data_IF_931878844919
#
_entry.id   IF_931878844919
#
_cell.length_a   1.000
_cell.length_b   1.000
_cell.length_c   1.000
_cell.angle_alpha   90.00
_cell.angle_beta   90.00
_cell.angle_gamma   90.00
#
_symmetry.space_group_name_H-M   'P 1'
#
loop_
_entity.id
_entity.type
_entity.pdbx_description
1 polymer ?
#
# COMPACT_ATOMS: atom_id res chain seq x y z
N UNK A 1 6.94 -22.88 4.63
CA UNK A 1 6.55 -21.08 4.75
C UNK A 1 5.62 -21.52 6.23
N UNK A 2 6.18 -20.54 7.59
CA UNK A 2 6.39 -20.46 8.67
C UNK A 2 5.97 -18.80 8.80
N UNK A 3 4.51 -18.53 9.52
CA UNK A 3 4.21 -17.20 10.12
C UNK A 3 5.25 -16.81 11.08
N UNK A 4 5.80 -15.51 10.84
CA UNK A 4 6.72 -14.84 11.79
C UNK A 4 6.54 -13.68 12.04
N UNK A 5 6.54 -13.62 13.54
CA UNK A 5 6.01 -12.10 14.20
C UNK A 5 7.13 -11.80 14.20
N UNK A 6 7.16 -10.08 14.08
CA UNK A 6 8.44 -9.46 14.82
C UNK A 6 7.90 -8.21 15.58
N UNK A 7 8.37 -8.01 16.73
CA UNK A 7 7.43 -7.41 17.79
C UNK A 7 8.32 -6.64 18.37
N UNK A 8 8.06 -5.23 18.20
CA UNK A 8 9.21 -3.98 18.83
C UNK A 8 9.52 -4.12 20.33
N UNK A 9 10.49 -3.93 20.88
CA UNK A 9 11.03 -4.15 22.17
C UNK A 9 10.12 -2.59 23.01
N UNK A 10 9.64 -2.45 24.17
CA UNK A 10 9.56 -0.96 24.78
C UNK A 10 10.92 -0.27 25.43
N UNK A 11 10.21 0.54 25.98
CA UNK A 11 10.75 1.51 27.10
C UNK A 11 10.76 0.63 28.62
N UNK A 12 9.09 0.82 28.68
CA UNK A 12 8.57 -0.14 29.89
C UNK A 12 9.04 -1.36 30.11
N UNK A 13 9.93 -1.71 31.30
CA UNK A 13 10.61 -3.77 31.43
C UNK A 13 10.73 -3.69 32.75
N UNK A 14 10.60 -5.01 33.22
CA UNK A 14 10.72 -5.40 34.60
C UNK A 14 11.90 -4.95 35.30
N UNK A 15 11.98 -5.01 36.06
CA UNK A 15 13.55 -4.15 36.74
C UNK A 15 14.73 -5.38 37.35
N UNK A 16 14.59 -6.84 36.82
CA UNK A 16 15.11 -7.93 36.82
C UNK A 16 15.23 -8.87 35.95
N UNK A 17 16.44 -9.13 35.67
CA UNK A 17 16.74 -10.63 34.68
C UNK A 17 15.83 -11.38 34.50
N UNK A 18 15.12 -11.59 33.37
CA UNK A 18 14.02 -12.76 33.09
C UNK A 18 13.74 -12.63 31.73
N UNK A 19 13.29 -13.99 30.82
CA UNK A 19 12.56 -14.25 29.28
C UNK A 19 12.60 -12.63 28.54
N UNK A 20 12.64 -12.23 27.24
CA UNK A 20 12.30 -10.78 27.13
C UNK A 20 10.65 -10.96 26.75
N UNK A 21 10.25 -12.04 26.62
CA UNK A 21 8.57 -11.70 26.59
C UNK A 21 7.78 -11.39 27.94
N UNK A 22 8.77 -11.78 28.94
CA UNK A 22 8.45 -11.25 30.44
C UNK A 22 8.77 -9.57 30.61
N UNK A 23 10.14 -9.13 30.63
CA UNK A 23 10.91 -8.40 30.38
C UNK A 23 9.92 -7.30 30.07
N UNK A 24 9.13 -7.47 28.58
CA UNK A 24 8.26 -6.32 28.23
C UNK A 24 7.64 -6.00 28.32
N UNK A 25 6.95 -7.58 29.06
CA UNK A 25 5.42 -7.41 29.36
C UNK A 25 4.77 -6.34 30.32
N UNK A 26 5.53 -5.54 30.38
CA UNK A 26 5.21 -4.32 31.83
C UNK A 26 4.49 -3.09 30.74
N UNK A 27 4.91 -3.51 29.64
CA UNK A 27 4.26 -2.53 28.42
C UNK A 27 2.94 -3.00 28.13
N UNK A 28 1.59 -2.23 28.14
CA UNK A 28 0.33 -3.26 27.78
C UNK A 28 0.04 -2.99 26.16
N UNK A 29 1.38 -2.30 25.29
CA UNK A 29 0.98 -2.53 23.85
C UNK A 29 2.00 -3.32 23.31
N UNK A 30 3.25 -4.06 24.52
CA UNK A 30 3.81 -4.95 24.01
C UNK A 30 3.00 -6.45 24.73
N UNK A 31 2.43 -6.34 25.54
CA UNK A 31 1.39 -7.69 25.66
C UNK A 31 0.57 -8.22 25.08
N UNK A 32 -0.20 -7.26 24.42
CA UNK A 32 -1.35 -7.41 23.18
C UNK A 32 -0.94 -7.38 21.61
N UNK A 33 0.73 -6.81 21.30
CA UNK A 33 1.20 -7.44 20.14
C UNK A 33 1.36 -8.95 20.28
N UNK A 34 2.16 -9.33 21.45
CA UNK A 34 2.32 -10.93 21.72
C UNK A 34 1.61 -11.52 21.60
N UNK A 35 -0.03 -10.99 22.67
CA UNK A 35 -1.13 -12.16 22.37
C UNK A 35 -1.84 -12.20 21.21
N UNK A 36 -1.74 -11.07 20.65
CA UNK A 36 -2.08 -10.97 18.76
C UNK A 36 -1.16 -12.12 17.81
N UNK A 37 0.25 -11.95 18.30
CA UNK A 37 1.23 -12.59 17.66
C UNK A 37 1.32 -14.12 17.87
N UNK A 38 0.74 -14.59 18.82
CA UNK A 38 -0.37 -16.06 19.21
C UNK A 38 -0.95 -16.05 18.50
N UNK A 39 -1.55 -15.80 18.06
CA UNK A 39 -2.91 -16.35 17.39
C UNK A 39 -2.43 -16.51 15.64
N UNK A 40 -1.65 -15.61 15.39
CA UNK A 40 -1.44 -15.42 13.77
C UNK A 40 -0.45 -16.15 13.63
N UNK A 41 0.92 -16.47 14.37
CA UNK A 41 1.71 -16.47 13.75
C UNK A 41 2.64 -18.07 14.78
N UNK A 42 3.58 -19.27 13.68
CA UNK A 42 4.28 -20.20 14.40
C UNK A 42 5.91 -19.50 14.90
N UNK A 43 5.74 -18.42 15.04
CA UNK A 43 7.21 -18.18 15.51
C UNK A 43 7.52 -16.50 15.81
N UNK A 44 7.77 -15.89 17.25
CA UNK A 44 7.50 -15.01 17.55
C UNK A 44 8.94 -14.51 18.32
N UNK A 45 9.44 -13.08 17.33
CA UNK A 45 10.90 -12.66 17.54
C UNK A 45 10.32 -11.18 18.53
N UNK A 46 11.29 -10.44 19.19
CA UNK A 46 11.46 -9.24 19.59
C UNK A 46 12.30 -7.94 19.25
N UNK A 47 12.47 -7.52 18.11
CA UNK A 47 13.27 -6.71 17.73
C UNK A 47 13.71 -5.38 18.86
N UNK A 48 15.54 -5.56 19.18
CA UNK A 48 15.43 -5.20 20.59
C UNK A 48 16.69 -4.00 19.65
N UNK A 49 16.83 -2.67 19.95
CA UNK A 49 17.63 -1.69 19.69
C UNK A 49 19.22 -2.31 20.13
N UNK A 50 19.12 -3.00 21.50
CA UNK A 50 20.55 -3.22 21.30
C UNK A 50 20.81 -4.50 20.97
N UNK A 51 20.21 -5.49 21.52
CA UNK A 51 20.41 -7.15 21.01
C UNK A 51 19.97 -7.29 19.28
N UNK A 52 19.30 -6.53 18.79
CA UNK A 52 18.71 -6.72 17.44
C UNK A 52 17.53 -7.69 17.21
N UNK A 53 18.29 -8.65 17.20
CA UNK A 53 16.48 -10.19 17.25
C UNK A 53 16.87 -10.98 18.27
N UNK A 54 15.92 -10.66 18.44
CA UNK A 54 15.79 -12.04 20.11
C UNK A 54 14.58 -12.73 20.60
N UNK A 55 14.88 -14.12 20.59
CA UNK A 55 13.73 -15.25 21.28
C UNK A 55 13.07 -14.40 22.38
N UNK A 56 11.44 -14.92 22.22
CA UNK A 56 10.97 -14.55 23.77
C UNK A 56 11.47 -15.22 24.62
N UNK A 57 12.27 -16.31 24.93
CA UNK A 57 12.96 -17.11 26.15
C UNK A 57 14.05 -16.75 26.03
N UNK A 58 14.91 -15.91 25.85
CA UNK A 58 16.17 -15.01 26.09
C UNK A 58 16.09 -14.70 27.10
N UNK A 59 17.26 -14.86 27.82
CA UNK A 59 17.38 -13.77 28.85
C UNK A 59 17.72 -12.76 28.90
N UNK A 60 17.25 -11.53 29.65
CA UNK A 60 18.04 -10.23 29.28
C UNK A 60 17.51 -9.22 30.14
N UNK A 61 18.70 -8.85 30.75
CA UNK A 61 18.47 -7.32 32.18
C UNK A 61 18.29 -6.28 30.97
N UNK A 62 17.46 -5.64 32.49
CA UNK A 62 16.71 -4.03 31.58
C UNK A 62 17.88 -3.57 31.05
N UNK A 63 17.41 -2.52 30.07
CA UNK A 63 18.49 -1.68 29.35
C UNK A 63 17.59 -0.29 29.13
N UNK A 64 18.44 0.97 28.68
CA UNK A 64 17.94 1.77 28.03
C UNK A 64 18.17 1.86 27.10
N UNK A 65 17.79 1.80 25.87
CA UNK A 65 18.39 1.69 24.17
C UNK A 65 17.24 1.93 23.45
N UNK A 66 17.46 2.79 22.57
CA UNK A 66 16.31 2.56 21.49
C UNK A 66 17.16 2.83 19.79
N UNK A 67 16.58 2.87 19.16
CA UNK A 67 17.06 3.05 17.82
C UNK A 67 16.88 4.18 17.24
N UNK A 68 16.39 5.08 17.99
CA UNK A 68 15.90 6.44 17.18
C UNK A 68 17.14 6.94 17.63
N UNK A 69 17.67 7.43 18.47
CA UNK A 69 18.51 7.99 18.51
C UNK A 69 20.28 7.71 17.77
N UNK A 70 19.81 6.69 17.18
CA UNK A 70 21.10 6.27 16.27
C UNK A 70 20.90 6.58 15.03
N UNK A 71 22.26 7.18 14.38
CA UNK A 71 22.50 7.52 13.76
C UNK A 71 21.94 6.79 12.33
N UNK A 72 22.47 6.98 11.32
CA UNK A 72 21.66 6.19 9.89
C UNK A 72 22.36 5.29 9.53
N UNK A 73 23.63 5.11 9.42
CA UNK A 73 24.76 3.94 9.97
C UNK A 73 24.46 3.05 10.43
N UNK A 74 24.27 3.57 11.73
CA UNK A 74 24.26 2.45 13.16
C UNK A 74 22.72 1.79 13.18
N UNK A 75 21.61 2.49 12.63
CA UNK A 75 20.63 1.64 12.00
C UNK A 75 20.28 0.68 10.64
N UNK A 76 21.47 0.91 10.05
CA UNK A 76 21.61 -0.16 8.85
C UNK A 76 22.31 -0.95 8.94
N UNK A 77 23.71 -1.36 9.92
CA UNK A 77 24.44 -2.09 10.37
C UNK A 77 23.58 -2.70 11.71
N UNK A 78 22.59 -2.25 12.44
CA UNK A 78 21.57 -3.38 13.20
C UNK A 78 20.58 -3.70 12.20
N UNK A 79 19.73 -3.36 11.06
CA UNK A 79 19.25 -3.90 10.30
C UNK A 79 19.91 -5.24 9.81
N UNK A 80 21.46 -5.02 8.97
CA UNK A 80 22.01 -6.21 8.74
C UNK A 80 22.68 -7.08 9.74
N UNK A 81 22.59 -6.83 10.79
CA UNK A 81 22.17 -7.67 12.07
C UNK A 81 21.17 -8.36 11.72
N UNK A 82 20.20 -7.55 12.05
CA UNK A 82 18.97 -8.40 12.79
C UNK A 82 18.69 -9.44 10.97
N UNK A 83 18.54 -9.00 9.81
CA UNK A 83 18.09 -9.55 8.55
C UNK A 83 19.37 -11.11 8.58
N UNK A 84 20.49 -10.73 8.74
CA UNK A 84 21.25 -12.31 9.45
C UNK A 84 21.04 -12.95 10.35
N UNK A 85 20.71 -12.61 11.47
CA UNK A 85 19.88 -13.26 12.73
C UNK A 85 18.34 -14.52 12.63
N UNK A 86 17.79 -13.62 11.44
CA UNK A 86 16.78 -13.58 10.83
C UNK A 86 16.38 -15.04 9.84
N UNK A 87 17.56 -14.52 8.53
CA UNK A 87 17.96 -15.91 7.73
C UNK A 87 18.47 -16.79 8.06
N UNK A 88 19.07 -17.35 9.63
CA UNK A 88 18.94 -18.48 10.41
C UNK A 88 17.78 -18.93 10.81
N UNK A 89 16.99 -18.50 11.14
CA UNK A 89 15.67 -19.37 11.78
C UNK A 89 14.52 -19.58 11.11
N UNK A 90 14.77 -18.20 9.85
CA UNK A 90 13.63 -18.30 8.85
C UNK A 90 14.06 -18.52 7.59
N UNK A 91 13.35 -18.42 6.38
CA UNK A 91 13.55 -18.39 5.20
C UNK A 91 12.94 -17.13 4.32
N UNK A 92 13.61 -15.97 4.46
CA UNK A 92 13.18 -14.35 4.09
C UNK A 92 12.74 -14.75 2.74
N UNK A 93 13.11 -15.66 1.95
CA UNK A 93 12.26 -16.04 0.52
C UNK A 93 10.60 -16.26 0.34
N UNK A 94 10.42 -17.27 1.42
CA UNK A 94 8.73 -17.79 1.38
C UNK A 94 8.37 -17.72 2.74
N UNK A 95 8.90 -17.29 3.62
CA UNK A 95 8.21 -17.25 4.97
C UNK A 95 7.64 -15.92 5.38
N UNK A 96 6.30 -16.06 5.78
CA UNK A 96 5.61 -15.00 5.95
C UNK A 96 5.81 -13.88 7.67
N UNK A 97 5.99 -12.87 7.41
CA UNK A 97 6.77 -11.57 7.93
C UNK A 97 5.65 -10.92 9.06
N UNK A 98 5.24 -10.76 9.88
CA UNK A 98 3.97 -9.93 10.39
C UNK A 98 4.72 -8.72 11.52
N UNK A 99 4.62 -8.04 11.50
CA UNK A 99 5.37 -6.78 11.85
C UNK A 99 5.04 -5.80 12.35
N UNK A 100 4.84 -6.03 13.77
CA UNK A 100 4.28 -4.83 15.06
C UNK A 100 5.47 -4.19 15.57
N UNK A 101 6.06 -3.16 15.12
CA UNK A 101 7.13 -2.15 15.20
C UNK A 101 7.08 -1.09 14.54
N UNK A 102 7.61 0.04 14.93
CA UNK A 102 7.26 1.66 14.17
C UNK A 102 8.55 1.42 13.09
N UNK A 103 7.76 2.32 12.39
CA UNK A 103 8.81 2.35 11.02
C UNK A 103 10.35 3.04 11.23
N UNK A 104 10.75 2.99 11.80
CA UNK A 104 12.50 3.22 12.03
C UNK A 104 13.32 1.61 12.07
N UNK A 105 12.02 0.55 12.46
CA UNK A 105 12.50 -0.61 12.45
C UNK A 105 12.43 -1.35 11.23
N UNK A 106 11.24 -1.08 11.06
CA UNK A 106 10.83 -2.02 9.76
C UNK A 106 10.91 -1.29 8.16
N UNK A 107 11.63 -0.51 8.34
CA UNK A 107 11.50 0.09 6.69
C UNK A 107 13.27 -0.57 6.68
N UNK A 108 14.09 -1.14 7.33
CA UNK A 108 15.54 -1.23 7.27
C UNK A 108 15.33 -2.41 6.65
N UNK A 109 14.73 -3.54 7.38
CA UNK A 109 14.16 -4.72 6.95
C UNK A 109 13.80 -5.45 5.61
N UNK A 110 11.86 -4.26 5.80
CA UNK A 110 11.58 -4.74 4.36
C UNK A 110 12.64 -4.88 3.11
N UNK A 111 13.81 -4.22 2.93
CA UNK A 111 14.33 -4.88 1.40
C UNK A 111 14.72 -6.12 1.44
N UNK A 112 14.99 -7.07 2.22
CA UNK A 112 15.30 -7.82 2.73
C UNK A 112 14.15 -9.00 2.82
N UNK A 113 12.45 -8.63 2.89
CA UNK A 113 11.54 -9.72 3.26
C UNK A 113 11.02 -9.71 2.06
N UNK A 114 10.13 -11.01 1.44
CA UNK A 114 9.56 -11.24 0.50
C UNK A 114 7.75 -10.97 0.45
N UNK A 115 7.80 -11.48 1.63
CA UNK A 115 6.24 -11.55 2.39
C UNK A 115 6.28 -11.29 3.50
N UNK A 116 5.37 -9.60 3.48
CA UNK A 116 5.12 -9.15 4.93
C UNK A 116 3.73 -8.39 4.86
N UNK A 117 3.75 -8.12 6.15
CA UNK A 117 2.03 -7.28 6.48
C UNK A 117 2.40 -6.65 7.89
N UNK A 118 1.93 -5.24 7.85
CA UNK A 118 2.59 -3.91 9.06
C UNK A 118 1.15 -3.73 9.28
N UNK A 119 0.54 -4.57 10.06
CA UNK A 119 -0.73 -4.10 10.73
C UNK A 119 -0.89 -2.58 10.65
N UNK A 120 0.16 -2.14 11.68
CA UNK A 120 0.03 -0.83 12.60
C UNK A 120 0.58 -0.11 11.74
N UNK A 121 1.11 -0.19 10.21
CA UNK A 121 1.59 0.98 9.44
C UNK A 121 0.25 2.32 9.34
N UNK A 122 1.13 3.83 9.71
CA UNK A 122 0.42 4.55 9.69
C UNK A 122 0.41 5.42 10.82
N UNK A 123 -0.30 3.91 12.02
CA UNK A 123 -0.96 4.73 13.47
C UNK A 123 0.02 5.26 14.34
N UNK A 124 -0.15 6.33 14.80
CA UNK A 124 0.31 6.94 15.79
C UNK A 124 0.43 5.95 16.78
N UNK A 125 1.09 5.96 18.03
CA UNK A 125 1.41 5.01 19.17
C UNK A 125 0.10 4.78 19.84
N UNK A 126 -0.58 5.87 20.21
CA UNK A 126 -2.23 5.93 21.03
C UNK A 126 -3.06 5.27 20.31
N UNK A 127 -2.87 4.81 18.78
CA UNK A 127 -3.85 3.85 18.31
C UNK A 127 -3.50 2.56 17.80
N UNK A 128 -2.29 1.70 18.79
CA UNK A 128 -2.01 0.65 18.59
C UNK A 128 -2.72 0.04 19.30
N UNK A 129 -2.80 0.11 20.96
CA UNK A 129 -4.04 -0.33 22.00
C UNK A 129 -5.01 -0.64 21.02
N UNK A 130 -6.03 -0.23 20.53
CA UNK A 130 -7.48 -0.77 20.11
C UNK A 130 -7.29 -1.19 18.90
N UNK A 131 -6.38 -1.21 17.97
CA UNK A 131 -5.95 -1.48 16.70
C UNK A 131 -6.11 -2.84 16.82
N UNK A 132 -4.77 -3.17 18.30
CA UNK A 132 -4.16 -4.77 18.42
C UNK A 132 -5.47 -5.33 18.93
N UNK A 133 -6.27 -4.86 19.43
CA UNK A 133 -7.76 -5.23 20.77
C UNK A 133 -8.61 -5.90 18.74
N UNK A 134 -8.78 -4.78 18.07
CA UNK A 134 -9.43 -5.10 17.09
C UNK A 134 -9.59 -6.35 16.17
N UNK A 135 -7.64 -6.03 16.29
CA UNK A 135 -6.99 -7.19 15.05
C UNK A 135 -7.36 -8.88 15.84
N UNK A 136 -7.10 -8.75 17.46
CA UNK A 136 -7.55 -10.06 18.12
C UNK A 136 -8.62 -10.61 18.46
N UNK A 137 -9.76 -9.13 18.16
CA UNK A 137 -10.75 -10.01 18.03
C UNK A 137 -11.54 -10.74 17.05
N UNK A 138 -10.93 -9.95 15.25
CA UNK A 138 -10.91 -10.55 14.90
C UNK A 138 -10.82 -12.23 14.35
N UNK A 139 -9.54 -12.39 15.01
CA UNK A 139 -9.21 -13.79 15.30
C UNK A 139 -9.90 -14.48 16.14
N UNK A 140 -10.40 -14.39 17.20
CA UNK A 140 -11.18 -14.75 17.99
C UNK A 140 -12.69 -15.07 17.39
N UNK A 141 -13.07 -14.81 16.41
CA UNK A 141 -14.44 -14.05 15.70
C UNK A 141 -15.02 -15.22 14.99
N UNK A 142 -16.01 -15.80 15.58
CA UNK A 142 -16.52 -17.42 15.09
C UNK A 142 -17.55 -17.53 14.37
N UNK A 143 -18.28 -16.25 14.41
CA UNK A 143 -19.18 -16.09 13.33
C UNK A 143 -18.46 -15.61 11.86
N UNK A 144 -18.43 -16.53 10.93
CA UNK A 144 -18.09 -16.21 10.08
C UNK A 144 -18.22 -14.59 9.13
N UNK A 145 -19.61 -14.54 8.77
CA UNK A 145 -19.96 -13.27 8.42
C UNK A 145 -19.80 -12.27 9.47
N UNK A 146 -19.75 -12.25 10.79
CA UNK A 146 -19.54 -11.57 11.65
C UNK A 146 -17.67 -10.95 11.13
N UNK A 147 -16.93 -11.96 11.33
CA UNK A 147 -15.61 -12.12 10.69
C UNK A 147 -15.31 -11.36 9.25
N UNK A 148 -15.64 -11.57 8.65
CA UNK A 148 -15.57 -11.26 6.77
C UNK A 148 -16.49 -9.55 7.05
N UNK A 149 -17.30 -9.36 8.05
CA UNK A 149 -17.57 -7.55 7.98
C UNK A 149 -16.23 -6.84 8.63
N UNK A 150 -15.95 -7.62 10.05
CA UNK A 150 -14.57 -6.77 10.28
C UNK A 150 -13.11 -6.47 9.85
N UNK A 151 -13.05 -7.66 9.02
CA UNK A 151 -11.97 -7.64 8.33
C UNK A 151 -12.13 -6.87 6.88
N UNK A 152 -13.60 -6.79 6.38
CA UNK A 152 -13.61 -6.04 4.97
C UNK A 152 -13.78 -4.27 5.36
N UNK A 153 -14.22 -3.95 6.74
CA UNK A 153 -14.85 -2.96 6.85
C UNK A 153 -13.12 -2.03 7.70
N UNK A 154 -12.18 -3.12 7.96
CA UNK A 154 -10.88 -2.50 8.55
C UNK A 154 -9.71 -1.93 7.19
N UNK A 155 -10.74 -2.55 5.48
CA UNK A 155 -10.02 -1.71 4.37
C UNK A 155 -9.77 -0.45 4.15
N UNK A 156 -8.97 0.15 3.06
CA UNK A 156 -9.25 1.14 2.74
C UNK A 156 -10.44 1.19 1.97
N UNK A 157 -11.67 2.49 2.34
CA UNK A 157 -12.43 2.58 1.37
C UNK A 157 -12.38 2.89 0.24
N UNK A 158 -12.40 2.58 -0.97
CA UNK A 158 -12.69 2.91 -2.10
C UNK A 158 -13.93 3.82 -3.01
N UNK A 159 -13.76 4.60 -3.99
CA UNK A 159 -15.13 4.89 -4.55
C UNK A 159 -14.47 4.73 -6.14
N UNK A 160 -15.71 5.02 -6.73
CA UNK A 160 -15.33 5.51 -8.32
C UNK A 160 -14.25 5.63 -8.32
N UNK A 161 -13.67 7.16 -8.28
CA UNK A 161 -12.86 7.73 -8.76
C UNK A 161 -11.20 7.17 -8.63
N UNK A 162 -11.68 6.27 -7.63
CA UNK A 162 -10.05 5.63 -7.41
C UNK A 162 -9.74 4.55 -7.62
N UNK A 163 -10.57 3.75 -9.22
CA UNK A 163 -10.29 2.97 -9.48
C UNK A 163 -9.09 2.66 -10.25
N UNK A 164 -8.50 3.07 -10.49
CA UNK A 164 -6.94 3.61 -11.45
C UNK A 164 -5.99 3.30 -10.32
N UNK A 165 -5.71 3.60 -9.01
CA UNK A 165 -5.38 3.55 -7.71
C UNK A 165 -5.36 1.73 -7.48
N UNK A 166 -6.26 1.09 -8.16
CA UNK A 166 -5.65 -0.06 -7.57
C UNK A 166 -4.47 -0.79 -7.91
N UNK A 167 -3.90 -1.47 -7.62
CA UNK A 167 -2.21 -1.82 -7.49
C UNK A 167 -2.44 -3.63 -8.26
N UNK A 168 -3.67 -4.05 -8.11
CA UNK A 168 -3.38 -5.31 -9.28
C UNK A 168 -4.49 -5.59 -10.25
N UNK A 169 -4.30 -6.34 -10.98
CA UNK A 169 -5.54 -6.42 -12.02
C UNK A 169 -6.63 -7.72 -12.03
N UNK A 170 -6.14 -8.65 -10.56
CA UNK A 170 -7.21 -9.46 -10.68
C UNK A 170 -7.59 -9.44 -8.99
N UNK A 171 -8.90 -10.08 -8.72
CA UNK A 171 -8.97 -9.98 -7.95
C UNK A 171 -10.99 -10.21 -7.29
N UNK A 172 -11.49 -9.69 -6.38
CA UNK A 172 -12.37 -9.63 -5.43
C UNK A 172 -12.55 -8.21 -5.50
N UNK A 173 -14.14 -7.77 -5.45
CA UNK A 173 -14.78 -6.35 -5.16
C UNK A 173 -15.47 -6.84 -4.49
N UNK A 174 -15.93 -5.73 -2.79
CA UNK A 174 -16.93 -6.38 -2.11
C UNK A 174 -17.22 -4.86 -1.66
N UNK A 175 -18.83 -4.55 -2.26
CA UNK A 175 -19.69 -3.16 -2.09
C UNK A 175 -20.30 -2.85 -0.99
N UNK A 176 -20.33 -1.92 -0.55
CA UNK A 176 -21.41 -1.04 0.68
C UNK A 176 -21.51 -0.15 0.07
N UNK A 177 -22.85 -0.10 1.03
CA UNK A 177 -23.76 1.06 0.76
C UNK A 177 -23.98 2.28 2.05
N UNK A 178 -24.02 3.52 1.59
CA UNK A 178 -24.51 4.53 2.72
C UNK A 178 -25.73 4.00 3.13
N UNK A 179 -25.96 4.14 4.48
CA UNK A 179 -27.25 3.81 5.52
C UNK A 179 -27.54 2.13 6.08
N UNK A 180 -26.99 1.58 5.04
CA UNK A 180 -26.94 0.02 5.38
C UNK A 180 -25.56 -0.22 6.92
N UNK A 181 -26.02 -0.57 7.37
CA UNK A 181 -25.18 -1.43 8.63
C UNK A 181 -25.71 -3.16 9.55
N UNK A 182 -24.47 -3.40 9.73
CA UNK A 182 -24.54 -4.86 10.35
C UNK A 182 -24.00 -4.99 11.85
N UNK A 183 -24.36 -5.42 12.42
CA UNK A 183 -23.56 -5.29 13.80
C UNK A 183 -22.38 -4.05 13.87
N UNK A 184 -23.20 -2.54 13.64
CA UNK A 184 -22.69 -1.71 13.78
C UNK A 184 -21.48 -1.34 13.25
N UNK A 185 -20.97 -1.97 12.14
CA UNK A 185 -20.41 -1.54 10.54
C UNK A 185 -21.12 -1.39 9.67
N UNK A 186 -20.42 -1.05 8.25
CA UNK A 186 -20.88 -0.99 7.08
C UNK A 186 -21.65 -2.11 6.66
N UNK A 187 -22.74 -2.67 6.17
CA UNK A 187 -23.26 -3.58 5.68
C UNK A 187 -22.39 -3.74 3.93
N UNK A 188 -22.03 -4.79 3.70
CA UNK A 188 -21.88 -5.43 3.10
C UNK A 188 -23.22 -5.91 2.10
N UNK A 189 -22.99 -5.14 0.45
CA UNK A 189 -24.40 -5.28 -0.36
C UNK A 189 -24.05 -5.96 -1.65
N UNK A 190 -22.70 -5.95 -1.83
CA UNK A 190 -22.49 -7.13 -2.96
C UNK A 190 -21.13 -7.32 -2.66
N UNK A 191 -21.17 -8.17 -3.28
CA UNK A 191 -19.55 -9.43 -3.54
C UNK A 191 -19.44 -9.56 -5.15
N UNK A 192 -18.30 -9.81 -5.60
CA UNK A 192 -17.86 -9.54 -6.91
C UNK A 192 -16.79 -10.07 -7.42
N UNK A 193 -16.19 -10.64 -8.55
CA UNK A 193 -15.27 -10.78 -9.41
C UNK A 193 -15.76 -10.37 -10.74
N UNK A 194 -14.41 -10.95 -11.34
CA UNK A 194 -14.42 -10.90 -13.03
C UNK A 194 -13.79 -12.29 -13.87
N UNK A 195 -14.35 -12.65 -14.74
CA UNK A 195 -13.85 -13.88 -15.62
C UNK A 195 -12.61 -13.53 -16.50
N UNK A 196 -11.45 -14.54 -17.07
CA UNK A 196 -10.46 -14.22 -17.55
C UNK A 196 -9.75 -13.46 -16.91
N UNK A 197 -8.26 -12.65 -17.36
CA UNK A 197 -7.30 -12.20 -16.70
C UNK A 197 -7.20 -11.00 -16.77
N UNK A 198 -6.84 -10.18 -15.64
CA UNK A 198 -6.81 -8.51 -15.57
C UNK A 198 -7.83 -7.57 -15.43
N UNK A 199 -8.94 -8.09 -15.49
CA UNK A 199 -10.25 -7.18 -15.67
C UNK A 199 -10.83 -6.65 -14.38
N UNK A 200 -10.61 -6.85 -13.34
CA UNK A 200 -11.06 -5.90 -12.57
C UNK A 200 -11.10 -4.50 -12.78
N UNK A 201 -10.64 -3.89 -13.01
CA UNK A 201 -10.26 -2.28 -13.25
C UNK A 201 -11.65 -2.23 -14.52
N UNK A 202 -11.99 -2.65 -15.23
CA UNK A 202 -12.42 -2.83 -16.17
C UNK A 202 -13.95 -2.97 -15.64
N UNK A 203 -14.46 -4.13 -14.76
CA UNK A 203 -15.51 -4.70 -14.00
C UNK A 203 -15.97 -3.76 -13.25
N UNK A 204 -15.13 -3.07 -12.74
CA UNK A 204 -15.59 -1.64 -11.90
C UNK A 204 -16.22 -0.68 -12.85
N UNK A 205 -15.70 -0.42 -14.19
CA UNK A 205 -15.97 0.91 -14.72
C UNK A 205 -17.26 0.04 -15.10
N UNK A 206 -17.23 -0.86 -15.68
CA UNK A 206 -18.78 -1.47 -16.43
C UNK A 206 -19.55 -1.12 -15.37
N UNK A 207 -19.50 -1.49 -13.67
CA UNK A 207 -20.60 -0.78 -12.83
C UNK A 207 -20.72 0.61 -12.54
N UNK A 208 -19.81 1.76 -12.35
CA UNK A 208 -19.58 2.79 -12.14
C UNK A 208 -19.85 3.99 -13.49
N UNK A 209 -18.86 3.60 -14.19
CA UNK A 209 -18.69 4.37 -15.17
C UNK A 209 -19.43 4.22 -16.77
N UNK A 210 -19.88 3.00 -16.91
CA UNK A 210 -20.55 2.63 -17.84
C UNK A 210 -21.59 2.52 -17.96
N UNK A 211 -22.52 3.76 -18.55
CA UNK A 211 -24.43 3.44 -19.09
C UNK A 211 -24.71 2.54 -19.90
N UNK A 212 -24.49 0.72 -19.14
CA UNK A 212 -24.76 0.26 -20.04
C UNK A 212 -25.25 -1.31 -19.11
N UNK A 213 -26.76 -1.17 -18.48
CA UNK A 213 -27.13 -2.23 -17.75
C UNK A 213 -27.06 -3.80 -18.25
N UNK A 214 -26.75 -3.73 -19.99
CA UNK A 214 -26.86 -5.22 -20.46
C UNK A 214 -25.37 -5.63 -20.52
N UNK A 215 -24.63 -4.59 -20.39
CA UNK A 215 -23.28 -5.19 -20.06
C UNK A 215 -22.83 -5.42 -18.55
N UNK A 216 -23.84 -4.72 -17.57
CA UNK A 216 -23.76 -4.69 -16.04
C UNK A 216 -24.93 -5.36 -14.93
N UNK A 217 -25.10 -6.75 -14.94
CA UNK A 217 -25.97 -6.72 -14.10
C UNK A 217 -26.50 -6.66 -12.50
N UNK A 218 -25.74 -5.75 -12.07
CA UNK A 218 -25.82 -4.60 -11.26
C UNK A 218 -26.56 -4.07 -11.48
N UNK A 219 -26.23 -2.97 -12.93
CA UNK A 219 -27.19 -1.64 -13.05
C UNK A 219 -28.33 -1.93 -13.39
N UNK A 220 -28.37 -3.68 -14.43
CA UNK A 220 -29.83 -4.32 -14.91
C UNK A 220 -30.37 -4.55 -13.33
N UNK A 221 -30.21 -4.79 -12.23
CA UNK A 221 -30.55 -5.34 -11.00
C UNK A 221 -31.28 -3.71 -10.21
N UNK A 222 -30.54 -2.77 -10.45
CA UNK A 222 -30.65 -1.47 -9.59
C UNK A 222 -32.09 -1.08 -10.45
N UNK A 223 -31.82 -0.99 -11.94
CA UNK A 223 -32.96 -0.73 -13.05
C UNK A 223 -33.73 -0.89 -12.73
N UNK A 224 -34.18 -2.39 -12.52
CA UNK A 224 -35.18 -3.58 -12.34
C UNK A 224 -36.05 -2.79 -10.55
N UNK A 225 -35.09 -2.58 -10.15
CA UNK A 225 -35.20 -2.20 -8.78
C UNK A 225 -36.52 -0.88 -8.76
N UNK A 226 -36.20 0.07 -9.28
CA UNK A 226 -36.48 1.55 -9.74
C UNK A 226 -37.53 1.50 -10.93
N UNK A 227 -37.61 0.40 -11.58
CA UNK A 227 -38.90 0.13 -12.49
C UNK A 227 -39.85 -0.45 -11.50
N UNK A 228 -39.72 -1.10 -10.73
CA UNK A 228 -40.47 -1.90 -10.08
C UNK A 228 -41.28 -1.22 -8.79
N UNK A 229 -40.35 -0.39 -8.16
CA UNK A 229 -41.08 0.54 -7.18
C UNK A 229 -42.19 1.61 -7.53
N UNK A 230 -41.44 1.83 -9.08
CA UNK A 230 -42.59 2.57 -9.72
C UNK A 230 -43.81 1.88 -10.03
N UNK A 231 -44.09 1.15 -10.54
CA UNK A 231 -44.78 -0.57 -11.10
C UNK A 231 -44.61 0.39 -12.74
N UNK A 232 -43.95 0.56 -13.79
CA UNK A 232 -43.33 1.13 -14.63
C UNK A 232 -43.55 -0.36 -15.55
N UNK A 233 -44.58 -0.15 -16.19
CA UNK A 233 -44.21 -1.14 -17.54
C UNK A 233 -43.10 -0.92 -17.91
N UNK A 234 -42.38 -0.43 -18.81
CA UNK A 234 -41.19 -0.34 -19.20
C UNK A 234 -40.22 -1.22 -18.02
N UNK A 235 -40.69 -2.01 -17.50
CA UNK A 235 -39.67 -3.19 -16.68
C UNK A 235 -39.60 -4.34 -17.88
N UNK A 236 -40.81 -4.87 -18.26
CA UNK A 236 -41.03 -5.37 -19.40
C UNK A 236 -40.09 -5.28 -20.29
N UNK A 237 -39.83 -4.28 -21.04
CA UNK A 237 -38.79 -3.66 -22.04
C UNK A 237 -37.49 -3.73 -21.57
N UNK A 238 -37.12 -3.44 -19.97
CA UNK A 238 -35.55 -3.05 -19.46
C UNK A 238 -35.60 -4.82 -19.38
N UNK A 239 -36.48 -5.94 -19.03
CA UNK A 239 -35.79 -7.19 -19.27
C UNK A 239 -35.32 -7.73 -20.42
N UNK A 240 -35.10 -7.34 -21.64
CA UNK A 240 -34.67 -7.73 -22.63
C UNK A 240 -33.11 -7.32 -23.09
N UNK A 241 -32.49 -7.82 -23.19
CA UNK A 241 -30.86 -7.97 -23.54
C UNK A 241 -30.71 -7.55 -25.02
N UNK A 242 -30.56 -6.13 -24.93
CA UNK A 242 -30.44 -5.10 -26.38
C UNK A 242 -28.84 -5.90 -27.09
N UNK A 243 -28.06 -6.48 -26.30
CA UNK A 243 -26.69 -7.20 -26.90
C UNK A 243 -26.99 -8.02 -27.79
N UNK A 244 -27.98 -9.23 -27.79
CA UNK A 244 -28.41 -9.56 -28.81
C UNK A 244 -29.01 -9.64 -29.96
N UNK A 245 -28.32 -9.44 -31.32
CA UNK A 245 -28.61 -9.14 -32.28
C UNK A 245 -30.50 -9.52 -32.82
N UNK A 246 -30.48 -10.62 -32.05
CA UNK A 246 -32.25 -10.96 -32.83
C UNK A 246 -33.20 -10.30 -31.54
N UNK A 247 -32.68 -10.29 -30.41
CA UNK A 247 -33.65 -9.25 -29.38
C UNK A 247 -33.95 -7.63 -30.22
N UNK A 248 -32.77 -7.22 -30.64
CA UNK A 248 -32.50 -5.71 -31.43
C UNK A 248 -33.69 -5.49 -32.39
N UNK A 249 -33.75 -6.85 -33.15
CA UNK A 249 -34.74 -6.77 -34.48
C UNK A 249 -36.03 -6.89 -34.32
N UNK A 250 -36.56 -8.14 -32.99
CA UNK A 250 -37.68 -8.39 -32.28
C UNK A 250 -38.38 -7.18 -31.82
N UNK A 251 -37.23 -6.61 -30.89
CA UNK A 251 -37.88 -6.09 -29.67
C UNK A 251 -37.55 -4.02 -29.90
N UNK A 252 -36.52 -4.18 -30.55
CA UNK A 252 -35.79 -2.79 -30.74
C UNK A 252 -36.64 -1.50 -30.91
N UNK A 253 -37.66 -1.96 -31.82
CA UNK A 253 -39.01 -0.76 -31.61
C UNK A 253 -39.16 -0.04 -30.39
N UNK A 254 -39.42 -0.93 -29.33
CA UNK A 254 -39.70 -0.51 -28.35
C UNK A 254 -39.27 0.18 -27.33
N UNK A 255 -37.76 0.18 -27.76
CA UNK A 255 -37.05 1.08 -26.99
C UNK A 255 -37.11 2.53 -26.81
N UNK A 256 -37.09 2.76 -26.03
CA UNK A 256 -37.21 4.19 -25.54
C UNK A 256 -36.47 4.94 -24.87
N UNK A 257 -35.52 5.54 -25.82
CA UNK A 257 -33.79 6.10 -25.93
C UNK A 257 -33.76 6.96 -24.89
N UNK A 258 -33.89 7.91 -24.98
CA UNK A 258 -34.35 9.01 -24.05
C UNK A 258 -34.85 8.60 -22.38
N UNK A 259 -36.05 7.95 -22.17
CA UNK A 259 -36.04 6.93 -21.21
C UNK A 259 -34.78 6.34 -20.40
N UNK A 260 -34.68 5.52 -21.09
CA UNK A 260 -33.33 4.16 -21.26
C UNK A 260 -31.74 5.60 -20.66
N UNK A 261 -31.85 6.05 -21.18
CA UNK A 261 -30.96 7.15 -20.86
C UNK A 261 -31.01 8.17 -19.74
N UNK A 262 -32.34 8.48 -18.92
CA UNK A 262 -32.49 9.14 -18.24
C UNK A 262 -32.56 7.99 -16.99
N UNK A 263 -32.91 7.02 -16.95
CA UNK A 263 -33.22 5.79 -15.76
C UNK A 263 -31.42 5.17 -16.20
N UNK A 264 -30.64 5.25 -16.96
CA UNK A 264 -29.17 4.66 -16.42
C UNK A 264 -28.62 6.43 -15.73
N UNK A 265 -28.27 7.24 -16.20
CA UNK A 265 -28.16 8.38 -15.08
C UNK A 265 -29.26 8.37 -13.93
N UNK A 266 -29.73 7.59 -13.28
CA UNK A 266 -30.23 8.13 -12.19
C UNK A 266 -29.66 6.77 -11.50
N UNK A 267 -29.78 5.64 -12.05
CA UNK A 267 -28.61 4.37 -12.08
C UNK A 267 -27.06 4.55 -11.42
N UNK A 268 -26.45 5.71 -12.34
CA UNK A 268 -25.18 5.96 -12.06
C UNK A 268 -25.01 6.80 -11.02
N UNK A 269 -25.75 7.25 -10.85
CA UNK A 269 -26.40 8.61 -9.66
C UNK A 269 -26.41 7.63 -8.04
N UNK A 270 -26.90 6.67 -8.11
CA UNK A 270 -27.58 6.05 -6.94
C UNK A 270 -26.05 5.31 -6.49
N UNK A 271 -25.51 4.89 -7.97
CA UNK A 271 -24.44 3.94 -7.37
C UNK A 271 -22.89 4.58 -7.40
N UNK A 272 -23.31 6.11 -7.69
CA UNK A 272 -21.84 6.84 -7.17
C UNK A 272 -21.93 7.51 -5.81
N UNK A 273 -23.51 7.73 -5.46
CA UNK A 273 -23.42 8.50 -4.30
C UNK A 273 -23.43 7.87 -3.28
N UNK A 274 -23.62 6.43 -3.22
CA UNK A 274 -24.34 5.80 -2.08
C UNK A 274 -23.35 4.69 -1.82
N UNK A 275 -22.66 4.03 -2.87
CA UNK A 275 -21.89 2.51 -2.86
C UNK A 275 -20.21 2.89 -2.92
N UNK A 276 -19.47 2.48 -2.28
CA UNK A 276 -18.25 2.51 -2.13
C UNK A 276 -17.80 0.69 -1.89
N UNK A 277 -16.34 0.85 -2.13
CA UNK A 277 -16.00 -0.92 -2.20
C UNK A 277 -14.83 -0.75 -1.30
N UNK A 278 -14.21 -2.19 -1.30
CA UNK A 278 -12.80 -2.56 -0.80
C UNK A 278 -12.42 -3.80 -1.98
N UNK A 279 -11.07 -3.90 -2.20
CA UNK A 279 -10.60 -4.70 -3.72
C UNK A 279 -9.69 -5.53 -2.61
N UNK A 280 -9.67 -7.09 -2.93
CA UNK A 280 -8.57 -7.73 -2.66
C UNK A 280 -7.48 -8.50 -3.54
N UNK A 281 -6.26 -8.70 -3.83
CA UNK A 281 -6.19 -9.73 -5.04
C UNK A 281 -6.60 -10.94 -4.83
N UNK A 282 -6.71 -11.93 -5.81
CA UNK A 282 -6.36 -13.08 -6.01
C UNK A 282 -6.34 -13.46 -7.58
N UNK A 283 -5.24 -14.49 -7.91
CA UNK A 283 -4.94 -14.20 -9.23
C UNK A 283 -5.24 -15.42 -10.02
N UNK A 284 -5.96 -16.92 -9.63
CA UNK A 284 -6.35 -17.94 -9.56
C UNK A 284 -7.98 -17.49 -9.70
N UNK A 285 -7.99 -17.68 -10.86
CA UNK A 285 -9.70 -17.49 -11.66
C UNK A 285 -10.91 -18.98 -11.05
N UNK A 286 -10.02 -20.13 -10.23
CA UNK A 286 -11.12 -20.49 -9.81
C UNK A 286 -11.10 -20.35 -8.39
N UNK A 287 -10.08 -20.26 -7.79
CA UNK A 287 -10.13 -19.12 -6.15
C UNK A 287 -10.90 -18.39 -6.29
N UNK A 288 -11.03 -17.30 -7.30
CA UNK A 288 -11.82 -16.11 -7.01
C UNK A 288 -13.11 -16.33 -7.23
N UNK A 289 -14.06 -17.59 -7.95
CA UNK A 289 -14.88 -17.72 -8.23
C UNK A 289 -15.51 -18.69 -6.88
N UNK A 290 -14.73 -19.27 -6.64
CA UNK A 290 -14.93 -19.91 -4.85
C UNK A 290 -15.07 -19.33 -4.44
N UNK A 291 -14.09 -18.13 -3.73
CA UNK A 291 -13.83 -17.81 -2.46
C UNK A 291 -15.27 -16.81 -2.89
N UNK A 292 -15.74 -15.24 -3.78
CA UNK A 292 -17.22 -15.05 -4.25
C UNK A 292 -17.89 -15.63 -3.74
N UNK A 293 -17.98 -17.25 -4.41
CA UNK A 293 -19.38 -17.76 -3.92
C UNK A 293 -19.42 -18.10 -2.07
N UNK A 294 -18.65 -17.80 -1.65
CA UNK A 294 -18.44 -19.02 0.02
C UNK A 294 -18.63 -17.50 0.52
N UNK A 295 -18.10 -16.46 0.25
CA UNK A 295 -18.48 -15.24 0.94
C UNK A 295 -20.17 -14.96 0.66
N UNK A 296 -20.26 -14.77 -0.95
CA UNK A 296 -21.75 -14.67 -0.83
C UNK A 296 -22.62 -15.94 0.46
N UNK A 297 -22.50 -16.83 0.25
CA UNK A 297 -23.73 -17.92 1.02
C UNK A 297 -23.21 -18.32 2.78
N UNK A 298 -21.75 -17.42 2.78
CA UNK A 298 -21.78 -16.91 4.46
C UNK A 298 -22.73 -15.57 4.89
N UNK A 299 -22.99 -14.51 3.72
CA UNK A 299 -23.45 -13.59 4.55
C UNK A 299 -25.10 -14.12 4.28
N UNK A 300 -25.43 -14.66 3.03
CA UNK A 300 -27.06 -14.93 2.80
C UNK A 300 -27.02 -16.17 4.30
N UNK A 301 -26.65 -16.93 4.49
CA UNK A 301 -27.12 -18.03 5.52
C UNK A 301 -26.89 -17.28 6.65
N UNK A 302 -26.06 -16.09 7.57
CA UNK A 302 -26.78 -15.66 8.51
C UNK A 302 -27.99 -15.33 8.80
N UNK A 303 -28.76 -15.78 9.62
CA UNK A 303 -30.07 -15.51 10.05
C UNK A 303 -30.44 -13.81 10.18
N UNK A 304 -29.13 -12.91 10.76
CA UNK A 304 -29.75 -11.90 11.39
C UNK A 304 -29.28 -10.50 10.22
N UNK A 305 -28.80 -11.31 8.85
CA UNK A 305 -28.43 -10.21 8.06
C UNK A 305 -29.44 -10.06 7.08
N UNK A 306 -29.51 -9.01 7.27
CA UNK A 306 -31.10 -8.20 6.86
C UNK A 306 -30.45 -6.95 6.17
N UNK A 307 -31.05 -6.05 5.36
CA UNK A 307 -31.17 -4.62 4.97
C UNK A 307 -32.22 -3.66 5.65
N UNK A 308 -31.89 -2.72 5.82
CA UNK A 308 -32.39 -1.93 6.34
C UNK A 308 -34.22 -1.48 5.54
N UNK A 309 -34.66 -1.32 6.00
CA UNK A 309 -36.33 -1.08 5.36
C UNK A 309 -36.49 0.01 4.40
N UNK A 310 -34.85 0.67 3.93
CA UNK A 310 -34.97 1.57 3.03
C UNK A 310 -34.20 1.82 2.26
N UNK A 311 -34.21 0.17 2.14
CA UNK A 311 -32.76 -0.33 1.33
C UNK A 311 -33.69 -0.51 -0.55
N UNK A 312 -33.05 0.11 -1.33
CA UNK A 312 -33.98 -0.06 -2.76
C UNK A 312 -34.20 -1.31 -3.50
N UNK A 313 -32.99 -2.31 -2.79
CA UNK A 313 -33.00 -3.80 -3.17
C UNK A 313 -34.21 -4.46 -2.70
N UNK A 314 -34.96 -4.03 -1.76
CA UNK A 314 -36.30 -4.82 -1.30
C UNK A 314 -37.36 -4.08 -2.28
N UNK A 315 -37.37 -3.45 -3.00
CA UNK A 315 -38.49 -3.12 -4.29
C UNK A 315 -37.77 -3.77 -5.42
N UNK A 316 -36.90 -4.76 -5.03
CA UNK A 316 -36.78 -5.97 -6.60
C UNK A 316 -37.30 -6.82 -6.77
N UNK A 317 -38.09 -6.78 -8.15
CA UNK A 317 -38.97 -7.76 -8.87
C UNK A 317 -37.87 -9.30 -8.47
N UNK A 318 -36.62 -9.37 -8.44
CA UNK A 318 -36.09 -10.45 -8.40
C UNK A 318 -36.03 -10.98 -6.86
N UNK A 319 -37.10 -11.80 -6.76
CA UNK A 319 -36.81 -12.51 -5.09
C UNK A 319 -35.74 -12.52 -4.37
N UNK A 320 -34.92 -13.08 -5.07
CA UNK A 320 -33.56 -13.53 -4.35
C UNK A 320 -32.31 -12.58 -4.14
N UNK A 321 -32.93 -11.20 -4.56
CA UNK A 321 -31.62 -10.71 -3.99
C UNK A 321 -33.19 -9.51 -2.90
N UNK A 322 -33.93 -9.39 -3.19
CA UNK A 322 -35.23 -8.69 -2.30
C UNK A 322 -35.04 -9.84 -0.67
N UNK A 323 -34.43 -10.67 -1.08
CA UNK A 323 -35.14 -11.69 0.40
C UNK A 323 -33.44 -11.38 0.92
N UNK A 324 -32.50 -11.73 0.18
CA UNK A 324 -30.83 -12.25 0.97
C UNK A 324 -30.64 -10.88 1.38
N UNK A 325 -31.12 -9.82 1.10
CA UNK A 325 -30.02 -8.44 1.17
C UNK A 325 -28.82 -8.44 0.28
N UNK A 326 -28.90 -8.63 -0.78
CA UNK A 326 -27.54 -8.64 -1.58
C UNK A 326 -27.90 -8.35 -2.87
N UNK A 327 -27.16 -7.63 -3.46
CA UNK A 327 -27.19 -7.06 -5.08
C UNK A 327 -26.62 -8.85 -5.91
N UNK A 328 -26.50 -9.37 -5.45
CA UNK A 328 -26.22 -10.60 -5.83
C UNK A 328 -27.48 -12.16 -5.96
N UNK A 329 -27.84 -12.29 -7.24
CA UNK A 329 -28.36 -13.25 -7.46
C UNK A 329 -27.98 -14.89 -7.43
N UNK A 330 -26.77 -15.13 -8.04
CA UNK A 330 -25.99 -16.03 -8.22
C UNK A 330 -25.04 -16.21 -6.73
N UNK A 331 -24.75 -17.47 -6.08
CA UNK A 331 -24.08 -18.24 -4.98
C UNK A 331 -24.88 -17.90 -3.82
N UNK A 332 -26.05 -17.29 -3.79
CA UNK A 332 -26.71 -17.20 -2.45
C UNK A 332 -27.21 -18.76 -1.72
N UNK A 333 -27.37 -19.68 -2.30
CA UNK A 333 -27.29 -20.62 -2.43
C UNK A 333 -26.12 -22.11 -1.95
N UNK A 334 -25.00 -21.23 -2.29
CA UNK A 334 -23.53 -21.76 -2.16
C UNK A 334 -22.99 -22.52 -1.19
N UNK A 335 -21.97 -23.18 -1.12
CA UNK A 335 -21.03 -23.40 0.12
C UNK A 335 -20.62 -22.45 0.62
N UNK A 336 -20.88 -21.80 1.91
CA UNK A 336 -20.44 -20.93 2.72
C UNK A 336 -18.96 -21.55 2.69
N UNK A 337 -18.24 -20.36 3.01
CA UNK A 337 -16.57 -20.44 3.43
C UNK A 337 -16.09 -21.43 4.61
N UNK A 338 -15.67 -22.01 4.67
CA UNK A 338 -15.16 -23.39 5.34
C UNK A 338 -13.96 -22.31 6.35
N UNK A 339 -13.44 -22.76 7.50
CA UNK A 339 -12.48 -22.04 8.07
C UNK A 339 -11.50 -21.89 7.99
N UNK A 340 -10.63 -22.82 6.30
CA UNK A 340 -9.49 -23.15 5.22
C UNK A 340 -9.77 -21.57 4.68
N UNK A 341 -10.89 -21.83 4.17
CA UNK A 341 -11.54 -20.62 3.15
C UNK A 341 -11.34 -19.12 3.77
N UNK A 342 -11.91 -18.83 4.91
CA UNK A 342 -11.61 -17.65 5.41
C UNK A 342 -10.00 -17.33 6.16
N UNK A 343 -9.53 -18.08 6.52
CA UNK A 343 -8.14 -18.02 6.41
C UNK A 343 -7.45 -17.36 5.36
N UNK A 344 -7.45 -18.18 4.54
CA UNK A 344 -7.36 -17.84 3.27
C UNK A 344 -7.52 -16.35 2.75
N UNK A 345 -8.66 -15.82 3.19
CA UNK A 345 -9.61 -14.38 2.52
C UNK A 345 -8.32 -13.64 3.21
N UNK A 346 -8.03 -14.04 4.88
CA UNK A 346 -7.27 -13.08 5.55
C UNK A 346 -6.18 -13.27 5.04
N UNK A 347 -5.01 -14.21 4.79
CA UNK A 347 -4.18 -14.06 4.08
C UNK A 347 -3.72 -13.81 2.95
N UNK A 348 -5.13 -13.39 1.86
CA UNK A 348 -5.00 -13.17 0.48
C UNK A 348 -4.92 -11.12 0.97
N UNK A 349 -5.57 -10.81 2.26
CA UNK A 349 -5.70 -9.33 2.30
C UNK A 349 -4.29 -8.75 3.18
N UNK A 350 -3.42 -9.72 3.74
CA UNK A 350 -2.61 -9.53 5.12
C UNK A 350 -1.23 -9.14 4.10
N UNK A 351 -1.38 -10.27 3.00
CA UNK A 351 -0.18 -10.75 2.49
C UNK A 351 0.14 -10.76 0.86
N UNK A 352 -1.28 -10.89 0.35
CA UNK A 352 -1.56 -11.03 -1.19
C UNK A 352 -0.99 -9.62 -2.08
N UNK A 353 -1.00 -8.54 -1.70
CA UNK A 353 -0.20 -7.39 -2.14
C UNK A 353 0.96 -6.86 -2.15
N UNK A 354 1.83 -7.86 -0.79
CA UNK A 354 2.95 -7.51 -0.63
C UNK A 354 4.13 -7.99 -1.16
N UNK A 355 4.47 -7.83 -2.19
CA UNK A 355 5.85 -8.66 -2.89
C UNK A 355 6.93 -7.57 -2.58
N UNK A 356 7.52 -7.33 -2.40
CA UNK A 356 8.46 -6.18 -1.61
C UNK A 356 9.32 -5.92 -3.83
N UNK A 357 9.12 -6.90 -3.95
CA UNK A 357 9.88 -7.26 -5.45
C UNK A 357 9.23 -6.26 -6.87
N UNK A 358 7.82 -6.72 -6.33
CA UNK A 358 6.64 -5.97 -7.36
C UNK A 358 6.29 -4.78 -7.05
N UNK A 359 6.44 -3.72 -6.06
CA UNK A 359 5.98 -2.70 -5.80
C UNK A 359 7.01 -1.81 -6.11
N UNK A 360 6.72 -1.21 -7.34
CA UNK A 360 7.17 -0.07 -8.52
C UNK A 360 7.28 1.31 -7.45
N UNK A 361 6.62 1.64 -6.57
CA UNK A 361 6.38 2.85 -5.87
C UNK A 361 7.62 2.53 -4.73
N UNK A 362 7.50 1.47 -3.96
CA UNK A 362 8.74 1.37 -2.86
C UNK A 362 9.90 1.47 -3.44
N UNK A 363 10.34 0.53 -5.06
CA UNK A 363 11.46 0.24 -5.47
C UNK A 363 12.05 2.00 -5.79
N UNK A 364 11.01 2.94 -5.99
CA UNK A 364 11.00 4.47 -6.51
C UNK A 364 11.37 5.22 -5.40
N UNK A 365 10.96 5.19 -4.17
CA UNK A 365 11.07 5.31 -2.85
C UNK A 365 12.70 4.74 -2.66
N UNK A 366 12.93 3.76 -2.89
CA UNK A 366 13.92 3.37 -2.21
C UNK A 366 15.48 3.58 -2.96
N UNK A 367 14.99 3.77 -4.09
CA UNK A 367 15.76 4.37 -4.84
C UNK A 367 16.12 5.93 -4.89
N UNK A 368 14.96 6.98 -4.55
CA UNK A 368 15.26 7.98 -4.21
C UNK A 368 15.87 7.98 -2.74
N UNK A 369 15.55 7.38 -2.16
CA UNK A 369 16.36 7.19 -0.65
C UNK A 369 17.57 6.70 -0.34
N UNK A 370 17.72 5.72 -1.38
CA UNK A 370 19.45 5.98 -1.60
C UNK A 370 20.45 6.99 -2.10
N UNK A 371 19.47 7.22 -3.15
CA UNK A 371 20.25 8.64 -3.85
C UNK A 371 20.15 9.63 -3.23
N UNK A 372 19.46 9.88 -1.79
CA UNK A 372 19.68 10.79 -0.76
C UNK A 372 20.36 10.45 -0.19
N UNK A 373 20.64 9.43 0.61
CA UNK A 373 21.60 9.15 1.81
C UNK A 373 23.12 8.54 0.67
N UNK A 374 23.15 8.52 -0.40
CA UNK A 374 24.78 8.64 -1.58
C UNK A 374 25.01 10.16 -1.43
N UNK A 375 23.68 11.53 -1.76
CA UNK A 375 23.94 12.63 -1.74
C UNK A 375 24.62 13.06 -0.31
N UNK A 376 24.25 12.69 0.98
CA UNK A 376 24.39 12.87 1.97
C UNK A 376 25.97 12.48 2.13
N UNK A 377 26.29 11.04 2.12
CA UNK A 377 27.93 10.94 1.97
C UNK A 377 28.41 11.60 1.07
N UNK A 378 27.96 12.36 -0.01
CA UNK A 378 28.57 12.72 -0.70
C UNK A 378 28.76 14.55 -0.28
N UNK A 379 28.05 15.12 0.36
CA UNK A 379 28.59 16.26 0.58
C UNK A 379 29.60 16.20 1.92
N UNK A 380 29.72 15.40 3.08
CA UNK A 380 31.05 14.97 3.61
C UNK A 380 32.00 15.10 2.73
N UNK A 381 32.33 14.21 1.41
CA UNK A 381 33.20 14.27 0.85
C UNK A 381 33.86 15.45 0.48
N UNK A 382 32.77 16.46 0.16
CA UNK A 382 33.05 17.19 -0.67
C UNK A 382 33.53 18.49 0.10
N UNK A 383 33.11 18.19 1.28
CA UNK A 383 33.63 19.65 2.53
C UNK A 383 34.97 18.53 2.69
N UNK A 384 35.68 17.35 2.72
CA UNK A 384 36.84 16.89 2.78
C UNK A 384 37.68 17.24 2.56
N UNK A 385 37.73 17.36 0.92
CA UNK A 385 38.44 17.61 -0.18
C UNK A 385 38.38 19.13 -0.67
N UNK A 386 37.41 19.79 0.48
CA UNK A 386 38.08 21.74 0.23
C UNK A 386 38.56 21.84 1.57
N UNK A 387 38.38 21.43 2.49
CA UNK A 387 39.80 21.72 3.78
C UNK A 387 41.13 21.41 2.84
N UNK A 388 41.72 20.19 2.28
CA UNK A 388 42.96 20.29 2.00
C UNK A 388 42.98 20.86 0.53
N UNK A 389 42.36 21.37 -0.17
CA UNK A 389 42.82 22.59 -1.11
C UNK A 389 42.51 23.89 -0.57
N UNK A 390 42.13 24.08 0.42
CA UNK A 390 42.47 25.47 1.20
C UNK A 390 43.74 25.66 1.97
N UNK A 391 44.27 25.03 1.95
CA UNK A 391 45.86 24.94 2.45
C UNK A 391 47.01 24.99 2.08
N UNK A 392 47.18 26.14 0.90
CA UNK A 392 48.41 26.56 0.45
C UNK A 392 48.22 27.36 -0.23
N UNK A 393 47.41 28.46 -0.91
CA UNK A 393 47.46 29.82 -1.41
C UNK A 393 46.58 30.98 -0.99
N UNK A 394 47.54 31.95 -0.88
CA UNK A 394 47.01 33.34 -0.50
C UNK A 394 46.26 34.03 -1.82
N UNK A 395 45.99 33.70 -2.85
CA UNK A 395 44.81 34.04 -3.96
C UNK A 395 44.53 32.74 -4.77
N UNK A 396 43.41 31.97 -4.30
CA UNK A 396 42.47 31.65 -5.48
C UNK A 396 42.27 32.13 -6.79
N UNK A 397 42.99 31.46 -7.94
CA UNK A 397 42.69 31.83 -9.81
C UNK A 397 41.77 31.31 -10.23
N UNK A 398 40.85 30.99 -11.18
CA UNK A 398 39.85 30.52 -12.11
C UNK A 398 40.85 29.19 -12.72
N UNK A 399 41.93 28.97 -12.41
CA UNK A 399 42.34 27.49 -12.51
C UNK A 399 42.07 26.63 -11.86
N UNK A 400 42.93 27.27 -10.32
CA UNK A 400 42.34 26.81 -9.36
C UNK A 400 40.96 25.91 -8.90
N UNK A 401 40.22 27.10 -9.65
CA UNK A 401 38.52 26.42 -9.31
C UNK A 401 38.34 25.17 -10.50
N UNK A 402 38.66 25.31 -11.55
CA UNK A 402 38.90 24.46 -12.39
C UNK A 402 39.50 23.34 -12.01
N UNK A 403 40.81 22.85 -11.42
CA UNK A 403 41.34 21.98 -10.67
C UNK A 403 40.79 21.39 -9.82
N UNK A 404 40.02 22.18 -9.19
CA UNK A 404 39.17 21.82 -7.84
C UNK A 404 37.99 21.74 -8.25
N UNK A 405 37.43 21.29 -9.47
CA UNK A 405 35.97 20.72 -10.36
C UNK A 405 36.83 19.31 -10.63
N UNK A 406 37.69 19.21 -11.24
CA UNK A 406 38.08 18.30 -11.94
C UNK A 406 38.44 17.53 -10.81
N UNK A 407 39.20 17.54 -9.73
CA UNK A 407 39.34 16.66 -8.55
C UNK A 407 37.77 15.69 -8.15
N UNK A 408 37.02 17.01 -8.08
CA UNK A 408 35.58 16.93 -7.66
C UNK A 408 35.33 15.56 -8.73
N UNK A 409 35.01 15.72 -9.83
CA UNK A 409 34.83 14.66 -11.07
C UNK A 409 35.64 13.24 -11.22
N UNK A 410 36.65 12.97 -10.50
CA UNK A 410 37.68 12.18 -10.88
C UNK A 410 37.45 11.44 -9.05
N UNK A 411 37.10 12.20 -7.83
CA UNK A 411 36.81 11.46 -7.21
C UNK A 411 35.37 10.66 -6.96
N UNK A 412 34.35 11.10 -7.56
CA UNK A 412 33.10 10.77 -7.91
C UNK A 412 33.10 9.58 -9.07
N UNK A 413 34.25 9.83 -9.77
CA UNK A 413 34.17 8.77 -10.48
C UNK A 413 35.13 6.89 -9.77
N UNK A 414 36.07 7.23 -9.26
CA UNK A 414 37.12 6.42 -8.50
C UNK A 414 35.84 6.03 -7.52
N UNK A 415 35.01 6.32 -7.17
CA UNK A 415 33.26 5.61 -6.46
C UNK A 415 32.52 5.18 -6.76
N UNK A 416 33.26 5.17 -7.83
CA UNK A 416 31.43 4.37 -9.05
C UNK A 416 30.09 5.20 -9.09
N UNK A 417 30.19 6.47 -9.00
CA UNK A 417 29.22 7.71 -9.45
C UNK A 417 29.07 7.43 -10.90
N UNK A 418 27.53 7.39 -11.56
CA UNK A 418 27.61 7.51 -12.96
C UNK A 418 27.24 8.82 -12.94
N UNK A 419 27.30 10.04 -12.49
CA UNK A 419 27.34 11.26 -12.61
C UNK A 419 27.17 12.05 -11.07
N UNK A 420 27.96 13.27 -10.93
CA UNK A 420 28.23 14.33 -10.29
C UNK A 420 26.75 15.52 -10.73
N UNK A 421 26.41 15.88 -9.77
CA UNK A 421 25.29 17.45 -9.45
C UNK A 421 26.72 18.60 -8.99
N UNK A 422 26.88 19.66 -9.21
CA UNK A 422 27.56 20.78 -8.79
C UNK A 422 26.87 21.33 -9.27
N UNK A 423 26.89 22.85 -7.41
CA UNK A 423 25.98 23.95 -7.45
C UNK A 423 27.78 25.08 -7.34
N UNK A 424 27.11 25.87 -8.11
CA UNK A 424 28.19 27.27 -8.53
C UNK A 424 28.10 27.65 -6.63
N UNK A 425 26.96 28.44 -6.37
CA UNK A 425 27.18 28.54 -4.81
C UNK A 425 27.92 27.88 -3.83
N UNK A 426 27.71 26.26 -3.83
CA UNK A 426 28.45 25.19 -2.86
C UNK A 426 30.11 25.59 -3.26
N UNK A 427 30.41 25.78 -4.57
CA UNK A 427 31.77 25.47 -4.78
C UNK A 427 32.61 26.53 -4.45
N UNK A 428 31.80 28.13 -4.76
CA UNK A 428 31.90 29.46 -3.97
C UNK A 428 32.22 29.40 -2.63
N UNK A 429 31.51 28.78 -1.97
CA UNK A 429 31.51 28.80 -0.24
C UNK A 429 32.21 27.56 -0.11
N UNK A 430 33.26 26.43 -0.26
CA UNK A 430 33.85 25.52 -0.02
C UNK A 430 35.20 25.99 -0.80
N UNK A 431 35.62 27.05 -1.51
CA UNK A 431 36.80 27.79 -1.88
C UNK A 431 37.05 28.71 -0.99
N UNK A 432 35.69 29.45 -0.50
CA UNK A 432 36.29 30.76 0.68
C UNK A 432 36.26 32.08 -0.53
N UNK A 433 35.85 31.99 -1.52
CA UNK A 433 35.79 32.72 -2.08
C UNK A 433 35.01 34.12 -1.97
N UNK A 434 35.39 35.33 -2.34
CA UNK A 434 34.36 36.45 -2.21
C UNK A 434 34.58 37.20 -3.95
N UNK A 435 33.42 37.59 -4.13
CA UNK A 435 33.14 38.47 -5.22
C UNK A 435 33.64 37.57 -6.88
N UNK A 436 33.49 36.52 -6.94
CA UNK A 436 34.37 35.25 -7.63
C UNK A 436 33.29 34.59 -8.38
N UNK A 437 32.33 35.24 -8.24
CA UNK A 437 30.75 34.20 -8.63
C UNK A 437 30.87 33.95 -10.51
N UNK A 438 31.00 34.82 -10.98
CA UNK A 438 31.27 34.98 -12.67
C UNK A 438 32.51 34.00 -13.06
N UNK A 439 33.46 33.65 -12.75
CA UNK A 439 34.06 32.72 -12.48
C UNK A 439 34.43 31.34 -12.02
N UNK A 440 33.67 31.31 -11.05
CA UNK A 440 32.78 30.17 -10.65
C UNK A 440 31.66 29.35 -11.70
N UNK A 441 30.98 30.52 -12.25
CA UNK A 441 29.91 29.86 -13.07
C UNK A 441 30.55 29.19 -14.31
N UNK A 442 31.54 30.32 -14.92
CA UNK A 442 32.48 29.72 -16.50
C UNK A 442 33.33 28.65 -16.23
N UNK A 443 33.79 28.52 -15.12
CA UNK A 443 34.78 26.94 -14.81
C UNK A 443 34.00 26.09 -14.90
N UNK A 444 32.68 26.07 -14.36
CA UNK A 444 31.54 24.68 -14.27
C UNK A 444 31.06 24.19 -15.55
N UNK A 445 30.81 25.79 -16.52
CA UNK A 445 30.18 25.24 -18.23
C UNK A 445 31.81 24.67 -18.81
N UNK A 446 32.99 25.63 -19.12
CA UNK A 446 33.78 25.27 -19.62
C UNK A 446 34.56 23.62 -19.08
N UNK A 447 34.24 22.85 -18.14
CA UNK A 447 34.24 21.63 -17.76
C UNK A 447 33.18 20.75 -17.92
N UNK A 448 31.93 21.20 -18.79
CA UNK A 448 31.09 20.40 -19.74
C UNK A 448 31.34 19.88 -21.05
N UNK A 449 31.50 18.56 -21.03
CA UNK A 449 31.64 17.78 -22.22
C UNK A 449 29.79 17.03 -22.62
N UNK A 450 29.93 16.79 -23.97
CA UNK A 450 28.95 16.55 -25.20
C UNK A 450 27.93 15.40 -24.00
N UNK A 451 26.59 15.41 -23.25
CA UNK A 451 25.96 14.34 -22.50
C UNK A 451 25.74 15.09 -21.32
N UNK A 452 26.51 16.04 -21.31
CA UNK A 452 26.33 16.86 -19.51
C UNK A 452 25.03 18.13 -19.50
N UNK A 453 24.26 17.95 -18.24
CA UNK A 453 23.08 18.70 -18.37
C UNK A 453 23.14 19.45 -17.68
N UNK A 454 22.96 21.13 -17.91
CA UNK A 454 22.14 22.35 -17.27
C UNK A 454 20.90 21.89 -16.96
N UNK A 455 21.15 21.25 -15.07
CA UNK A 455 19.65 21.11 -14.56
C UNK A 455 18.79 22.78 -14.10
N UNK A 456 19.44 23.74 -13.87
CA UNK A 456 19.49 24.69 -13.40
C UNK A 456 20.27 25.95 -13.66
N UNK A 457 19.52 27.39 -14.67
CA UNK A 457 20.32 28.04 -14.93
C UNK A 457 19.49 29.46 -14.94
N UNK A 458 20.26 30.63 -14.45
CA UNK A 458 19.39 31.80 -14.67
C UNK A 458 19.90 32.36 -16.16
N UNK A 459 19.15 33.84 -16.74
CA UNK A 459 19.49 34.20 -17.85
C UNK A 459 20.66 34.65 -18.03
N UNK A 460 21.77 35.36 -16.90
CA UNK A 460 22.43 36.09 -17.21
C UNK A 460 24.06 35.14 -17.05
N UNK A 461 23.27 33.36 -16.93
CA UNK A 461 24.48 32.26 -17.12
C UNK A 461 25.11 32.43 -15.56
N UNK A 462 24.94 33.58 -14.68
CA UNK A 462 25.74 33.77 -13.62
C UNK A 462 24.90 34.34 -12.17
N UNK A 463 25.19 32.80 -11.69
CA UNK A 463 23.97 33.03 -10.09
C UNK A 463 25.12 32.01 -9.68
N UNK A 464 24.56 31.76 -8.23
CA UNK A 464 24.95 30.96 -7.11
C UNK A 464 23.90 29.94 -7.10
N UNK A 465 23.05 29.82 -8.39
CA UNK A 465 22.41 28.76 -7.84
C UNK A 465 22.61 28.08 -9.20
N UNK A 466 23.72 28.06 -10.49
CA UNK A 466 23.73 27.31 -11.14
C UNK A 466 23.91 25.57 -10.77
N UNK A 467 23.52 24.78 -11.66
CA UNK A 467 23.13 23.45 -11.11
C UNK A 467 23.52 22.64 -13.01
N UNK A 468 24.43 22.28 -12.46
CA UNK A 468 25.29 20.87 -14.08
C UNK A 468 25.45 19.88 -13.49
N UNK A 469 25.03 18.80 -13.74
CA UNK A 469 24.94 17.65 -14.09
C UNK A 469 26.10 17.01 -15.18
N UNK A 470 27.43 16.85 -14.38
CA UNK A 470 28.44 15.91 -15.21
C UNK A 470 27.84 14.35 -15.53
N UNK A 471 28.39 13.86 -16.63
CA UNK A 471 27.93 12.68 -16.34
C UNK A 471 29.58 11.93 -16.43
N UNK A 472 29.82 10.59 -15.86
CA UNK A 472 31.14 10.30 -15.20
C UNK A 472 32.08 9.09 -16.85
N UNK A 473 30.90 8.72 -17.16
CA UNK A 473 30.97 7.22 -18.16
C UNK A 473 31.95 7.85 -19.13
N UNK A 474 32.26 9.10 -19.02
CA UNK A 474 33.04 9.95 -20.72
C UNK A 474 34.18 10.42 -20.27
N UNK A 475 34.47 10.67 -18.99
CA UNK A 475 35.15 11.27 -18.46
C UNK A 475 36.87 11.15 -17.98
#
# INVERSE_FOLDING_TARGET
>A
MARIALISCTSAKKAYKCPARELYSESPRFRLAYAFAKLVADKIFVLSAKYGLVSGNMMLEPYDETLNDKSVGEQQAWGEKVIKELGKVSDLEHDEFIILAGENYYKILLPNLNYFWIPLKGKKLGEWIPELERLIALEEEQDKAVAIHMLFNSLPRLDWTMIDQIPYSNGIYVMFEKGESYKGMDRIVRVGTHRGRGRLKTRLRDHFLKEDADGSILRKNIGRAFLNAARDPYLKVWEIDMHISENVRKYGHLVNKHFETELERKITGYLRENVTFITFPVEDEAERLRLEEGIIATLNRSSDFRPSNSWLGLSSPVTEIAQSGLWNRQGLDGKPLSDEELERVKWLIRFGNNRYRDNADYKKKLQRMADSVKQEEFVDLVHTSANEFAGSAERITTEDIRQYIEKLLQEAKRKGYDYIELVSGDIHKQLGLKDRMPQVCSAMYQKMMPGDKVLHTTPSGKSSTIKIRYYLENR
#
